data_IF_310670533712
#
_entry.id   IF_310670533712
#
_cell.length_a   1.000
_cell.length_b   1.000
_cell.length_c   1.000
_cell.angle_alpha   90.00
_cell.angle_beta   90.00
_cell.angle_gamma   90.00
#
_symmetry.space_group_name_H-M   'P 1'
#
loop_
_entity.id
_entity.type
_entity.pdbx_description
1 polymer ?
#
# COMPACT_ATOMS: atom_id res chain seq x y z
N UNK A 1 17.97 6.25 25.61
CA UNK A 1 16.83 5.90 24.57
C UNK A 1 17.60 5.98 22.98
N UNK A 2 18.16 5.56 22.32
CA UNK A 2 18.23 5.99 20.53
C UNK A 2 17.53 7.19 20.21
N UNK A 3 18.14 7.97 19.78
CA UNK A 3 17.68 9.45 18.78
C UNK A 3 16.68 8.49 17.78
N UNK A 4 17.04 7.84 16.72
CA UNK A 4 16.29 7.08 16.03
C UNK A 4 14.34 6.75 16.36
N UNK A 5 14.82 5.99 17.26
CA UNK A 5 13.55 5.57 18.29
C UNK A 5 12.91 6.47 18.68
N UNK A 6 13.20 7.75 19.52
CA UNK A 6 12.55 9.00 19.66
C UNK A 6 12.00 9.93 18.78
N UNK A 7 12.64 9.71 17.15
CA UNK A 7 12.50 10.78 16.49
C UNK A 7 11.16 9.56 15.95
N UNK A 8 10.86 8.53 15.80
CA UNK A 8 10.49 7.67 15.04
C UNK A 8 8.75 7.85 15.71
N UNK A 9 9.18 7.44 17.14
CA UNK A 9 8.08 7.71 18.20
C UNK A 9 6.84 9.22 18.16
N UNK A 10 8.05 9.71 17.87
CA UNK A 10 7.23 11.22 18.27
C UNK A 10 7.13 11.62 16.44
N UNK A 11 7.23 11.35 15.69
CA UNK A 11 6.37 11.49 14.29
C UNK A 11 5.40 10.57 14.02
N UNK A 12 5.17 9.41 14.29
CA UNK A 12 4.42 8.40 14.27
C UNK A 12 2.91 8.89 15.07
N UNK A 13 3.08 9.35 16.19
CA UNK A 13 2.19 10.23 16.98
C UNK A 13 1.77 11.57 16.41
N UNK A 14 2.60 12.59 15.60
CA UNK A 14 2.52 13.75 15.03
C UNK A 14 1.41 12.92 14.22
N UNK A 15 2.34 12.45 13.16
CA UNK A 15 1.32 11.39 12.30
C UNK A 15 -0.16 10.75 12.35
N UNK A 16 -0.04 10.44 13.45
CA UNK A 16 -2.07 9.98 14.30
C UNK A 16 -2.28 11.19 14.61
N UNK A 17 -1.67 12.26 15.03
CA UNK A 17 -2.64 13.35 15.59
C UNK A 17 -2.98 14.55 14.09
N UNK A 18 -2.63 14.66 13.23
CA UNK A 18 -2.74 15.37 11.86
C UNK A 18 -4.15 14.19 11.09
N UNK A 19 -3.99 12.71 11.39
CA UNK A 19 -5.13 11.89 10.45
C UNK A 19 -6.49 11.80 11.54
N UNK A 20 -6.00 12.00 13.17
CA UNK A 20 -7.48 11.75 13.79
C UNK A 20 -7.88 13.03 14.48
N UNK A 21 -7.17 14.14 14.96
CA UNK A 21 -7.78 15.06 16.10
C UNK A 21 -8.10 16.31 14.80
N UNK A 22 -8.70 15.90 13.26
CA UNK A 22 -9.30 16.89 12.46
C UNK A 22 -10.75 17.03 13.00
N UNK A 23 -11.17 16.14 13.48
CA UNK A 23 -13.22 16.39 14.01
C UNK A 23 -12.76 16.02 15.65
N UNK A 24 -14.41 15.14 15.74
CA UNK A 24 -14.97 14.63 17.15
C UNK A 24 -14.50 13.33 16.88
N UNK A 25 -14.37 12.55 18.05
CA UNK A 25 -13.48 11.54 17.62
C UNK A 25 -14.82 10.32 17.36
N UNK A 26 -16.00 10.73 17.56
CA UNK A 26 -16.96 9.57 17.06
C UNK A 26 -17.11 9.67 15.46
N UNK A 27 -17.14 10.98 14.95
CA UNK A 27 -16.96 11.50 13.48
C UNK A 27 -15.74 10.49 12.99
N UNK A 28 -14.64 10.76 13.32
CA UNK A 28 -13.26 10.03 13.00
C UNK A 28 -13.93 8.33 12.87
N UNK A 29 -14.47 7.83 13.93
CA UNK A 29 -14.39 6.47 13.79
C UNK A 29 -15.45 6.19 12.49
N UNK A 30 -16.74 6.68 12.81
CA UNK A 30 -17.55 6.90 11.72
C UNK A 30 -17.23 6.80 10.19
N UNK A 31 -16.68 7.77 10.15
CA UNK A 31 -15.68 8.19 8.42
C UNK A 31 -14.92 6.98 8.67
N UNK A 32 -13.50 6.56 9.67
CA UNK A 32 -13.29 5.43 9.42
C UNK A 32 -13.77 4.21 9.11
N UNK A 33 -15.00 3.69 9.43
CA UNK A 33 -15.74 2.70 8.88
C UNK A 33 -16.72 3.50 8.35
N UNK A 34 -17.22 3.65 7.28
CA UNK A 34 -18.37 4.03 6.32
C UNK A 34 -17.28 4.24 4.93
N UNK A 35 -15.96 4.84 4.99
CA UNK A 35 -15.27 4.76 3.42
C UNK A 35 -14.89 3.41 3.67
N UNK A 36 -14.30 2.74 3.95
CA UNK A 36 -13.61 1.62 3.36
C UNK A 36 -14.89 0.73 2.93
N UNK A 37 -15.69 0.68 3.62
CA UNK A 37 -17.66 -0.24 3.66
C UNK A 37 -18.36 0.71 2.17
N UNK A 38 -17.86 1.71 2.00
CA UNK A 38 -18.42 2.65 0.86
C UNK A 38 -17.69 2.16 -0.49
N UNK A 39 -16.07 2.24 -0.11
CA UNK A 39 -15.40 1.63 -1.29
C UNK A 39 -15.81 0.03 -1.50
N UNK A 40 -15.90 -0.45 -0.83
CA UNK A 40 -16.30 -2.31 -0.91
C UNK A 40 -17.56 -2.01 -1.73
N UNK A 41 -18.78 -1.41 -1.24
CA UNK A 41 -20.14 -1.47 -2.19
C UNK A 41 -19.59 -1.55 -3.73
N UNK A 42 -18.75 -0.78 -4.09
CA UNK A 42 -18.59 -0.70 -5.66
C UNK A 42 -18.19 -2.13 -6.18
N UNK A 43 -17.56 -3.01 -5.70
CA UNK A 43 -17.14 -4.22 -5.77
C UNK A 43 -18.63 -4.91 -5.84
N UNK A 44 -19.66 -5.03 -4.70
CA UNK A 44 -21.25 -5.27 -4.68
C UNK A 44 -21.83 -4.85 -6.07
N UNK A 45 -21.85 -3.47 -6.30
CA UNK A 45 -22.02 -3.02 -7.86
C UNK A 45 -21.78 -4.01 -9.17
N UNK A 46 -20.09 -4.49 -9.14
CA UNK A 46 -19.48 -4.67 -9.86
C UNK A 46 -20.08 -6.27 -10.30
N UNK A 47 -20.20 -7.43 -9.15
CA UNK A 47 -20.64 -8.33 -8.88
C UNK A 47 -21.88 -8.49 -9.20
N UNK A 48 -22.80 -7.53 -8.60
CA UNK A 48 -24.62 -7.96 -9.42
C UNK A 48 -24.16 -7.47 -10.50
N UNK A 49 -23.74 -6.38 -11.50
CA UNK A 49 -23.37 -6.74 -13.17
C UNK A 49 -23.34 -7.62 -13.67
N UNK A 50 -22.05 -8.17 -12.92
CA UNK A 50 -21.59 -9.39 -13.80
C UNK A 50 -22.41 -10.59 -13.75
N UNK A 51 -23.53 -10.67 -12.88
CA UNK A 51 -24.53 -11.75 -12.36
C UNK A 51 -25.72 -11.35 -13.66
N UNK A 52 -25.73 -10.17 -13.73
CA UNK A 52 -27.04 -9.81 -14.16
C UNK A 52 -26.38 -9.60 -15.37
N UNK A 53 -25.44 -9.84 -16.38
CA UNK A 53 -25.10 -10.21 -18.05
C UNK A 53 -25.21 -11.12 -18.16
N UNK A 54 -25.59 -12.14 -17.18
CA UNK A 54 -26.19 -13.42 -17.58
C UNK A 54 -24.64 -14.89 -18.11
N UNK A 55 -23.34 -14.30 -16.97
CA UNK A 55 -22.82 -15.24 -16.45
C UNK A 55 -23.08 -16.31 -15.31
N UNK A 56 -23.06 -17.43 -15.43
CA UNK A 56 -24.08 -18.14 -14.55
C UNK A 56 -23.83 -18.43 -13.38
N UNK A 57 -23.85 -17.44 -12.25
CA UNK A 57 -22.86 -17.83 -10.70
C UNK A 57 -22.05 -17.52 -10.98
N UNK A 58 -21.27 -16.08 -10.96
CA UNK A 58 -20.14 -15.54 -11.02
C UNK A 58 -19.60 -16.24 -9.97
N UNK A 59 -18.41 -17.43 -10.44
CA UNK A 59 -17.45 -17.93 -10.00
C UNK A 59 -17.27 -17.60 -8.33
N UNK A 60 -18.09 -17.97 -7.49
CA UNK A 60 -17.28 -17.63 -5.93
C UNK A 60 -16.43 -17.28 -5.24
N UNK A 61 -15.37 -18.14 -5.72
CA UNK A 61 -13.96 -18.10 -6.09
C UNK A 61 -13.14 -16.90 -6.59
N UNK A 62 -13.62 -17.02 -7.65
CA UNK A 62 -13.17 -15.52 -8.24
C UNK A 62 -13.52 -14.29 -7.48
N UNK A 63 -15.25 -13.95 -7.33
CA UNK A 63 -15.40 -13.14 -6.31
C UNK A 63 -14.54 -12.64 -5.08
N UNK A 64 -14.37 -13.99 -4.50
CA UNK A 64 -13.53 -13.50 -2.79
C UNK A 64 -11.81 -13.24 -3.40
N UNK A 65 -11.23 -13.92 -5.14
CA UNK A 65 -10.39 -13.18 -5.33
C UNK A 65 -9.77 -12.19 -5.25
N UNK A 66 -11.36 -11.75 -5.72
CA UNK A 66 -10.86 -9.86 -6.56
C UNK A 66 -11.09 -9.14 -5.16
N UNK A 67 -11.87 -9.39 -4.34
CA UNK A 67 -12.53 -8.73 -3.32
C UNK A 67 -11.31 -8.76 -2.07
N UNK A 68 -10.65 -9.61 -1.90
CA UNK A 68 -9.47 -9.74 -0.99
C UNK A 68 -8.45 -8.91 -2.00
N UNK A 69 -7.97 -9.03 -2.90
CA UNK A 69 -6.81 -8.44 -3.70
C UNK A 69 -7.81 -6.96 -3.67
N UNK A 70 -8.62 -6.48 -4.03
CA UNK A 70 -9.05 -4.87 -3.75
C UNK A 70 -8.94 -4.44 -2.34
N UNK A 71 -9.66 -5.07 -1.19
CA UNK A 71 -8.97 -5.03 0.40
C UNK A 71 -7.81 -4.78 0.45
N UNK A 72 -6.53 -5.91 -0.05
CA UNK A 72 -5.01 -5.15 0.36
C UNK A 72 -4.76 -3.93 -0.47
N UNK A 73 -5.24 -3.84 -1.87
CA UNK A 73 -5.33 -2.52 -2.33
C UNK A 73 -5.39 -0.99 -1.69
N UNK A 74 -6.38 -1.46 -0.34
CA UNK A 74 -6.38 -0.37 0.38
C UNK A 74 -4.63 -0.35 0.92
N UNK A 75 -4.24 -0.64 1.52
CA UNK A 75 -2.70 -0.71 1.83
C UNK A 75 -2.01 -0.03 0.68
N UNK A 76 -1.58 -0.37 -0.62
CA UNK A 76 -1.17 0.03 -1.52
C UNK A 76 -1.79 1.53 -1.88
N UNK A 77 -3.28 1.96 -1.71
CA UNK A 77 -3.48 3.47 -1.68
C UNK A 77 -3.43 4.39 -0.26
N UNK A 78 -3.28 3.90 0.62
CA UNK A 78 -2.87 4.41 1.99
C UNK A 78 -1.52 4.69 2.59
N UNK A 79 -0.66 3.27 2.09
CA UNK A 79 0.57 3.34 2.43
C UNK A 79 1.46 4.26 1.73
N UNK A 80 1.33 3.43 0.40
CA UNK A 80 2.35 4.18 -0.57
C UNK A 80 2.17 5.57 -0.81
N UNK A 81 0.70 6.15 -1.07
CA UNK A 81 0.36 7.41 -1.04
C UNK A 81 0.47 8.38 -0.21
N UNK A 82 0.18 8.28 1.17
CA UNK A 82 0.31 8.73 2.43
C UNK A 82 2.02 9.07 2.93
N UNK A 83 2.96 8.02 2.83
CA UNK A 83 4.24 8.00 2.62
C UNK A 83 4.64 9.08 1.30
N UNK A 84 4.36 9.17 0.37
CA UNK A 84 4.58 10.07 -0.85
C UNK A 84 3.84 11.56 -0.03
N UNK A 85 3.26 11.27 0.46
CA UNK A 85 2.19 12.61 0.73
C UNK A 85 2.64 13.64 1.40
N UNK A 86 3.75 12.75 3.06
CA UNK A 86 3.99 13.19 4.08
C UNK A 86 5.35 14.56 3.61
N UNK A 87 6.21 13.80 2.61
CA UNK A 87 7.18 14.97 2.21
C UNK A 87 6.46 16.04 1.29
N UNK A 88 5.78 15.84 0.51
CA UNK A 88 5.26 17.17 -0.33
C UNK A 88 4.04 17.63 0.63
N UNK A 89 3.51 17.52 1.78
CA UNK A 89 3.34 18.35 3.00
C UNK A 89 3.68 18.88 3.58
N UNK A 90 5.19 18.34 3.99
CA UNK A 90 6.05 19.10 5.07
C UNK A 90 6.76 20.24 3.80
N UNK A 91 6.97 19.91 2.56
CA UNK A 91 7.50 20.93 2.22
C UNK A 91 6.28 22.27 1.13
N UNK A 92 5.10 21.90 1.05
CA UNK A 92 4.49 22.70 0.09
C UNK A 92 4.16 23.12 0.81
N UNK A 93 2.57 22.08 1.76
CA UNK A 93 1.80 22.96 2.92
C UNK A 93 2.15 23.08 3.87
N UNK A 94 2.69 22.59 4.82
CA UNK A 94 3.40 23.35 6.01
C UNK A 94 4.59 24.00 6.23
N UNK A 95 5.23 23.90 4.74
CA UNK A 95 6.95 24.34 4.71
C UNK A 95 7.84 23.92 6.06
N UNK A 96 7.58 23.11 6.88
CA UNK A 96 8.26 22.51 7.80
C UNK A 96 9.65 22.01 7.62
N UNK A 97 9.46 21.44 6.55
CA UNK A 97 10.87 20.39 5.88
C UNK A 97 12.44 21.55 6.26
N UNK A 98 12.24 22.71 6.17
CA UNK A 98 13.43 23.01 6.43
C UNK A 98 13.94 22.83 8.61
N UNK A 99 13.07 23.33 8.76
CA UNK A 99 12.92 23.33 10.26
C UNK A 99 13.32 21.30 10.93
N UNK A 100 13.25 20.70 10.13
CA UNK A 100 13.49 19.08 10.31
C UNK A 100 15.07 18.78 9.64
N UNK A 101 14.69 19.42 8.94
CA UNK A 101 16.78 19.26 8.27
C UNK A 101 17.85 19.95 8.82
N UNK A 102 17.17 21.05 9.66
CA UNK A 102 18.32 22.01 10.68
C UNK A 102 18.31 21.10 11.93
N UNK A 103 17.36 20.19 12.27
CA UNK A 103 17.34 19.29 13.74
C UNK A 103 18.34 18.23 13.81
N UNK A 104 18.85 17.55 14.68
CA UNK A 104 19.37 16.38 14.88
C UNK A 104 18.77 14.85 14.56
N UNK A 105 17.89 15.14 13.52
CA UNK A 105 17.44 13.59 13.40
C UNK A 105 17.36 13.10 12.05
N UNK A 106 16.57 12.04 11.94
CA UNK A 106 17.14 11.37 10.35
C UNK A 106 15.55 11.58 9.77
N UNK A 107 15.49 12.35 8.68
CA UNK A 107 14.24 12.65 7.95
C UNK A 107 13.82 11.39 7.19
N UNK A 108 14.56 10.07 7.08
CA UNK A 108 14.39 9.32 6.72
C UNK A 108 13.34 8.57 7.62
N UNK A 109 13.88 8.35 9.11
CA UNK A 109 13.17 7.75 9.76
C UNK A 109 12.15 8.86 10.62
N UNK A 110 11.77 9.95 10.16
CA UNK A 110 10.75 10.53 10.40
C UNK A 110 9.60 10.32 9.66
N UNK A 111 9.97 10.17 8.09
CA UNK A 111 8.77 9.45 7.21
C UNK A 111 8.31 8.40 7.78
N UNK A 112 9.26 7.11 8.25
CA UNK A 112 8.84 6.33 8.80
C UNK A 112 8.16 6.19 9.33
N UNK A 113 8.25 7.34 10.73
CA UNK A 113 7.24 7.36 11.75
C UNK A 113 5.83 7.39 11.46
N UNK A 114 6.06 8.77 10.40
CA UNK A 114 4.60 9.56 10.01
C UNK A 114 3.95 8.62 9.14
N UNK A 115 4.63 7.52 8.03
CA UNK A 115 3.81 6.30 7.84
C UNK A 115 3.26 5.71 8.75
N UNK A 116 3.70 5.05 9.57
CA UNK A 116 3.24 4.40 10.87
C UNK A 116 1.70 4.51 11.32
N UNK A 117 1.18 5.89 10.87
CA UNK A 117 0.08 6.00 11.56
C UNK A 117 -0.50 6.13 10.25
N UNK A 118 -0.29 5.84 8.51
CA UNK A 118 -0.83 5.38 7.50
C UNK A 118 -1.28 4.17 7.50
N UNK A 119 -0.43 3.09 7.88
CA UNK A 119 -0.23 1.66 8.19
C UNK A 119 -1.45 1.32 9.20
N UNK A 120 -1.07 2.04 10.56
CA UNK A 120 -2.02 1.78 11.28
C UNK A 120 -3.96 1.99 10.74
N UNK A 121 -3.83 3.29 10.52
CA UNK A 121 -5.36 3.28 9.68
C UNK A 121 -5.73 2.72 8.98
N UNK A 122 -4.73 2.29 7.70
CA UNK A 122 -5.07 1.27 6.90
C UNK A 122 -4.82 -0.23 7.51
N UNK A 123 -4.75 -0.99 8.27
CA UNK A 123 -4.76 -1.64 8.82
C UNK A 123 -6.21 -1.86 9.06
N UNK A 124 -6.93 -1.14 9.96
CA UNK A 124 -8.10 -1.16 10.35
C UNK A 124 -9.03 -1.15 9.55
N UNK A 125 -9.10 -0.14 8.13
CA UNK A 125 -9.62 0.03 6.84
C UNK A 125 -9.69 -1.63 6.27
N UNK A 126 -8.86 -2.06 6.14
CA UNK A 126 -8.90 -3.48 5.38
C UNK A 126 -9.62 -5.20 6.40
N UNK A 127 -9.10 -4.44 7.82
CA UNK A 127 -10.03 -5.32 8.75
C UNK A 127 -11.28 -5.42 8.44
N UNK A 128 -11.79 -3.90 8.53
CA UNK A 128 -13.53 -3.54 8.17
C UNK A 128 -13.92 -4.14 6.89
N UNK A 129 -13.00 -4.09 5.86
CA UNK A 129 -13.87 -4.61 4.47
C UNK A 129 -13.64 -5.80 4.63
N UNK A 130 -12.66 -6.64 5.02
CA UNK A 130 -12.43 -8.14 5.08
C UNK A 130 -13.79 -8.38 5.60
N UNK A 131 -14.09 -8.00 6.84
CA UNK A 131 -15.21 -7.97 7.95
C UNK A 131 -16.48 -8.10 7.26
N UNK A 132 -16.76 -7.44 6.43
CA UNK A 132 -18.04 -5.99 5.67
C UNK A 132 -17.93 -7.03 4.63
N UNK A 133 -17.03 -7.65 3.93
CA UNK A 133 -17.25 -8.88 2.77
C UNK A 133 -17.79 -10.26 3.43
N UNK A 134 -17.39 -10.75 4.38
CA UNK A 134 -17.65 -12.22 5.24
C UNK A 134 -19.35 -12.10 5.36
N UNK A 135 -18.95 -11.03 6.11
CA UNK A 135 -20.69 -11.07 6.65
C UNK A 135 -22.12 -10.77 5.92
N UNK A 136 -21.58 -9.83 4.84
CA UNK A 136 -22.63 -9.11 3.88
C UNK A 136 -22.45 -9.72 2.13
N UNK A 137 -21.35 -10.15 2.14
CA UNK A 137 -21.35 -10.63 0.45
C UNK A 137 -20.83 -12.09 0.61
N UNK A 138 -20.99 -12.96 1.69
CA UNK A 138 -20.38 -14.30 1.06
C UNK A 138 -19.01 -14.58 1.15
N UNK A 139 -17.88 -13.55 1.16
CA UNK A 139 -16.49 -14.02 1.04
C UNK A 139 -15.86 -14.69 1.68
N UNK A 140 -15.83 -15.95 0.79
CA UNK A 140 -15.00 -17.30 1.25
C UNK A 140 -13.44 -16.83 2.01
N UNK A 141 -13.25 -16.33 2.82
CA UNK A 141 -12.17 -15.91 3.73
C UNK A 141 -12.19 -17.65 5.02
N UNK A 142 -10.95 -17.98 4.68
CA UNK A 142 -10.17 -19.42 5.58
C UNK A 142 -9.38 -19.27 5.85
N UNK A 143 -8.31 -18.44 7.19
CA UNK A 143 -7.21 -18.73 7.86
C UNK A 143 -6.88 -19.43 8.56
N UNK A 144 -6.47 -20.57 8.40
CA UNK A 144 -5.89 -21.49 8.99
C UNK A 144 -4.45 -21.10 10.35
N UNK A 145 -5.25 -21.50 11.52
CA UNK A 145 -3.88 -21.06 12.78
C UNK A 145 -2.24 -21.54 12.36
N UNK A 146 -2.20 -22.03 11.52
CA UNK A 146 -0.86 -22.77 11.41
C UNK A 146 -0.03 -21.66 10.20
N UNK A 147 -1.02 -20.92 9.34
CA UNK A 147 -0.91 -20.00 8.40
C UNK A 147 -0.25 -18.87 8.63
N UNK A 148 -1.00 -18.60 10.03
CA UNK A 148 -0.79 -17.01 10.70
C UNK A 148 0.29 -16.10 10.98
N UNK A 149 1.88 -17.15 11.28
CA UNK A 149 2.66 -16.52 11.18
C UNK A 149 3.41 -16.26 9.74
N UNK A 150 2.80 -17.07 8.45
CA UNK A 150 2.98 -17.05 7.44
C UNK A 150 2.73 -15.68 6.40
N UNK A 151 1.35 -15.50 6.81
CA UNK A 151 0.84 -14.06 6.83
C UNK A 151 1.11 -12.65 7.60
N UNK A 152 1.90 -13.06 8.81
CA UNK A 152 1.99 -11.76 9.08
C UNK A 152 3.36 -11.34 8.81
N UNK A 153 4.16 -12.34 8.53
CA UNK A 153 5.55 -12.06 7.99
C UNK A 153 5.23 -11.77 6.31
N UNK A 154 4.80 -12.09 5.65
CA UNK A 154 4.22 -11.60 4.28
C UNK A 154 3.15 -10.36 4.66
N UNK A 155 2.60 -9.99 5.78
CA UNK A 155 2.03 -8.45 5.57
C UNK A 155 2.89 -7.79 5.93
N UNK A 156 3.79 -8.11 6.61
CA UNK A 156 4.82 -6.80 7.34
C UNK A 156 5.80 -6.76 6.07
N UNK A 157 6.39 -7.43 5.32
CA UNK A 157 7.04 -7.37 3.87
C UNK A 157 6.46 -6.91 3.08
N UNK A 158 5.07 -6.85 2.48
CA UNK A 158 4.39 -6.08 1.70
C UNK A 158 4.40 -4.84 1.97
N UNK A 159 4.07 -4.19 3.07
CA UNK A 159 4.19 -3.09 3.80
C UNK A 159 5.45 -2.31 3.58
N UNK A 160 6.25 -3.04 4.07
CA UNK A 160 7.83 -2.87 3.94
C UNK A 160 8.33 -2.25 2.57
N UNK A 161 7.72 -2.93 1.22
CA UNK A 161 7.52 -2.29 0.23
C UNK A 161 6.81 -1.31 -0.15
N UNK A 162 5.67 -1.42 0.41
CA UNK A 162 5.31 0.17 0.53
C UNK A 162 5.50 1.07 0.81
N UNK A 163 6.16 0.99 1.65
CA UNK A 163 7.15 1.95 2.30
C UNK A 163 8.15 2.47 1.57
N UNK A 164 8.81 1.27 1.24
CA UNK A 164 10.34 1.93 0.23
C UNK A 164 9.59 2.07 -0.95
N UNK A 165 8.85 1.84 -2.09
CA UNK A 165 8.47 2.62 -2.75
C UNK A 165 7.37 4.39 -2.72
N UNK A 166 6.58 4.36 -1.47
CA UNK A 166 6.68 5.51 -1.00
C UNK A 166 7.40 6.75 -1.79
N UNK A 167 8.71 5.96 -0.42
CA UNK A 167 9.87 6.72 -0.09
C UNK A 167 10.68 7.42 -1.95
N UNK A 168 10.79 6.08 -2.59
CA UNK A 168 11.91 6.33 -3.81
C UNK A 168 10.73 7.29 -4.84
N UNK A 169 9.15 7.58 -4.70
CA UNK A 169 8.47 8.72 -5.45
C UNK A 169 8.67 10.02 -4.24
N UNK A 170 8.73 9.96 -3.43
CA UNK A 170 9.32 10.94 -2.45
C UNK A 170 10.79 11.74 -2.53
N UNK A 171 11.52 10.97 -2.88
CA UNK A 171 12.64 11.16 -3.09
C UNK A 171 13.23 11.47 -4.67
N UNK A 172 12.34 11.46 -5.67
CA UNK A 172 11.95 11.94 -7.30
C UNK A 172 11.38 13.14 -7.01
N UNK A 173 10.34 13.49 -6.04
CA UNK A 173 9.76 14.66 -6.02
C UNK A 173 10.51 15.93 -5.50
N UNK A 174 11.57 15.28 -4.76
CA UNK A 174 12.40 16.89 -4.36
C UNK A 174 13.33 17.21 -5.83
N UNK A 175 13.61 16.34 -6.63
CA UNK A 175 13.74 16.72 -7.86
C UNK A 175 12.71 17.10 -9.01
N UNK A 176 11.74 16.83 -8.90
CA UNK A 176 10.40 17.45 -9.82
C UNK A 176 9.70 18.35 -9.22
N UNK A 177 9.50 19.66 -9.70
CA UNK A 177 8.49 20.69 -9.23
C UNK A 177 7.32 20.30 -9.79
N UNK A 178 6.59 19.77 -10.90
CA UNK A 178 5.32 20.24 -11.35
C UNK A 178 5.12 18.53 -11.43
N UNK A 179 3.64 18.40 -11.38
CA UNK A 179 2.98 17.08 -11.57
C UNK A 179 3.50 16.17 -10.33
N UNK A 180 4.05 16.07 -9.03
CA UNK A 180 3.96 15.46 -8.38
C UNK A 180 2.24 14.42 -8.37
N UNK A 181 1.46 14.77 -7.83
CA UNK A 181 0.30 14.56 -7.71
C UNK A 181 -0.29 13.05 -8.66
N UNK A 182 0.06 13.50 -10.15
CA UNK A 182 0.20 12.53 -11.28
C UNK A 182 1.02 11.35 -11.23
N UNK A 183 2.34 11.08 -10.36
CA UNK A 183 2.96 10.27 -9.96
C UNK A 183 2.69 9.63 -8.95
N UNK A 184 1.48 10.08 -7.73
CA UNK A 184 1.00 9.58 -6.61
C UNK A 184 0.06 8.94 -6.43
N UNK A 185 -0.76 8.99 -7.80
CA UNK A 185 -1.97 8.39 -8.53
C UNK A 185 -1.72 7.36 -9.56
N UNK A 186 -0.48 7.87 -10.30
CA UNK A 186 -0.75 6.95 -11.90
C UNK A 186 0.33 5.44 -10.96
N UNK A 187 1.17 5.58 -10.06
CA UNK A 187 1.34 4.51 -9.85
C UNK A 187 1.09 3.48 -9.20
N UNK A 188 0.18 3.74 -8.25
CA UNK A 188 -1.12 2.72 -7.82
C UNK A 188 -2.50 2.06 -8.72
N UNK A 189 -2.66 3.05 -9.44
CA UNK A 189 -3.14 2.93 -10.81
C UNK A 189 -2.24 1.48 -11.80
N UNK A 190 -0.92 1.61 -12.06
CA UNK A 190 -0.20 0.51 -12.72
C UNK A 190 -0.38 -0.21 -11.81
N UNK A 191 -0.04 -0.58 -10.63
CA UNK A 191 -0.09 -1.47 -9.98
C UNK A 191 -1.56 -2.11 -9.72
N UNK A 192 -2.93 -1.58 -9.80
CA UNK A 192 -4.11 -1.92 -9.66
C UNK A 192 -4.23 -3.08 -11.32
N UNK A 193 -3.59 -2.62 -12.10
CA UNK A 193 -3.70 -3.71 -12.99
C UNK A 193 -2.55 -4.50 -13.06
N UNK A 194 -1.18 -4.40 -13.35
CA UNK A 194 -0.25 -5.59 -13.15
C UNK A 194 -0.13 -6.13 -12.22
N UNK A 195 -0.46 -5.74 -10.43
CA UNK A 195 -0.06 -6.94 -9.46
C UNK A 195 -1.42 -8.01 -9.41
N UNK A 196 -2.25 -7.93 -10.41
CA UNK A 196 -3.06 -8.62 -10.06
C UNK A 196 -4.27 -8.46 -8.97
N UNK A 197 -4.66 -7.42 -8.76
CA UNK A 197 -5.62 -6.80 -7.88
C UNK A 197 -7.14 -7.26 -7.72
N UNK A 198 -7.67 -7.34 -9.62
CA UNK A 198 -8.97 -7.28 -9.78
C UNK A 198 -8.97 -8.28 -10.50
N UNK A 199 -7.85 -8.65 -11.22
CA UNK A 199 -8.04 -10.06 -12.43
C UNK A 199 -6.60 -10.80 -12.10
N UNK A 200 -6.50 -12.08 -12.50
CA UNK A 200 -5.40 -12.69 -12.46
C UNK A 200 -4.48 -12.32 -13.16
N UNK A 201 -3.45 -12.48 -13.14
CA UNK A 201 -1.85 -12.27 -13.82
C UNK A 201 -2.07 -12.99 -15.26
N UNK A 202 -2.68 -14.02 -15.30
CA UNK A 202 -3.13 -15.23 -16.62
C UNK A 202 -3.31 -14.46 -17.78
N UNK A 203 -4.52 -13.22 -16.63
CA UNK A 203 -5.01 -12.66 -18.50
C UNK A 203 -4.96 -12.02 -18.75
N UNK A 204 -3.64 -11.29 -18.33
CA UNK A 204 -2.35 -9.96 -19.12
C UNK A 204 -1.69 -10.83 -20.14
N UNK A 205 -1.70 -10.10 -21.45
CA UNK A 205 -0.39 -10.36 -22.21
C UNK A 205 0.79 -11.34 -21.99
N UNK A 206 1.61 -11.90 -22.39
CA UNK A 206 2.91 -12.16 -21.75
C UNK A 206 3.65 -11.13 -21.48
N UNK A 207 3.65 -9.87 -22.19
CA UNK A 207 4.24 -8.58 -21.89
C UNK A 207 3.90 -7.76 -20.63
N UNK A 208 2.70 -8.52 -20.50
CA UNK A 208 2.27 -7.59 -19.09
C UNK A 208 2.53 -8.62 -17.96
N UNK A 209 2.62 -10.06 -18.11
CA UNK A 209 2.72 -11.00 -17.50
C UNK A 209 4.70 -10.92 -16.84
N UNK A 210 5.18 -10.28 -17.42
CA UNK A 210 6.66 -10.04 -17.53
C UNK A 210 6.47 -9.13 -16.46
N UNK A 211 5.91 -8.01 -16.76
CA UNK A 211 5.83 -6.37 -15.92
C UNK A 211 5.52 -6.78 -14.71
N UNK A 212 4.27 -7.80 -14.52
CA UNK A 212 3.63 -7.98 -13.29
C UNK A 212 4.35 -8.77 -12.29
N UNK A 213 5.32 -9.93 -13.26
CA UNK A 213 6.21 -10.72 -12.25
C UNK A 213 7.46 -9.91 -11.98
N UNK A 214 7.87 -8.84 -12.21
CA UNK A 214 8.93 -8.02 -11.78
C UNK A 214 8.60 -6.96 -10.57
N UNK A 215 7.08 -6.80 -10.55
CA UNK A 215 6.60 -5.79 -9.33
C UNK A 215 6.37 -7.13 -7.99
N UNK A 216 7.34 -6.78 -6.80
CA UNK A 216 7.37 -7.45 -5.62
C UNK A 216 5.95 -7.45 -4.85
N UNK A 217 4.72 -6.76 -4.98
CA UNK A 217 3.19 -6.72 -4.88
C UNK A 217 3.21 -7.76 -5.04
N UNK A 218 3.08 -8.46 -6.29
CA UNK A 218 2.19 -9.23 -7.23
C UNK A 218 2.35 -10.62 -6.65
N UNK A 219 3.94 -11.02 -5.81
CA UNK A 219 3.86 -12.24 -4.94
C UNK A 219 3.40 -11.67 -3.61
N UNK A 220 2.63 -10.72 -2.71
CA UNK A 220 2.29 -10.23 -1.82
C UNK A 220 1.15 -10.45 -1.92
N UNK A 221 0.08 -10.52 -3.20
CA UNK A 221 -1.29 -10.64 -3.51
C UNK A 221 -2.03 -11.74 -3.44
N UNK A 222 -0.53 -12.88 -4.48
CA UNK A 222 -0.77 -14.18 -4.42
C UNK A 222 -0.72 -14.87 -3.36
N UNK A 223 0.26 -15.01 -2.31
CA UNK A 223 0.69 -15.21 -1.22
C UNK A 223 -0.83 -14.59 -0.24
N UNK A 224 -1.33 -13.54 0.27
CA UNK A 224 -2.26 -13.36 1.12
C UNK A 224 -3.09 -14.03 0.50
N UNK A 225 -3.56 -13.79 -0.79
CA UNK A 225 -4.77 -14.89 -1.05
C UNK A 225 -4.67 -16.13 -0.70
N UNK A 226 -3.94 -16.95 -1.01
CA UNK A 226 -3.55 -18.15 -1.20
C UNK A 226 -3.69 -18.90 0.63
N UNK A 227 -3.61 -18.26 1.35
CA UNK A 227 -3.47 -17.91 2.51
C UNK A 227 -4.98 -17.71 3.34
N UNK A 228 -5.98 -16.66 2.88
CA UNK A 228 -7.00 -16.22 3.05
C UNK A 228 -8.06 -17.18 2.62
N UNK A 229 -7.79 -17.58 0.83
CA UNK A 229 -8.94 -18.40 0.46
C UNK A 229 -8.45 -19.84 0.03
N UNK A 230 -9.09 -20.71 1.20
CA UNK A 230 -8.42 -22.32 0.90
C UNK A 230 -8.96 -22.39 -0.63
N UNK A 231 -8.46 -23.64 -1.15
CA UNK A 231 -9.36 -24.03 -2.52
C UNK A 231 -9.36 -22.91 -3.56
N UNK A 232 -9.13 -21.85 -3.42
CA UNK A 232 -9.33 -21.05 -4.88
C UNK A 232 -8.77 -21.85 -6.02
N UNK A 233 -9.74 -22.43 -6.94
CA UNK A 233 -9.15 -22.53 -8.44
C UNK A 233 -8.54 -21.63 -9.35
N UNK A 234 -8.53 -20.40 -9.04
CA UNK A 234 -8.13 -19.22 -9.90
C UNK A 234 -6.82 -19.88 -10.23
N UNK A 235 -6.65 -19.81 -11.86
CA UNK A 235 -5.04 -19.84 -12.50
C UNK A 235 -4.39 -18.69 -12.05
N UNK A 236 -4.01 -18.07 -11.53
CA UNK A 236 -2.56 -17.16 -11.25
C UNK A 236 -1.32 -18.05 -11.62
N UNK A 237 -0.65 -17.09 -12.59
CA UNK A 237 0.60 -17.70 -13.41
C UNK A 237 1.48 -18.58 -12.28
N UNK A 238 1.77 -18.28 -11.24
CA UNK A 238 2.26 -18.93 -9.86
C UNK A 238 1.90 -19.83 -9.37
N UNK A 239 0.66 -20.74 -9.76
CA UNK A 239 -0.12 -21.86 -9.13
C UNK A 239 0.74 -22.74 -9.15
N UNK A 240 1.90 -23.35 -10.25
CA UNK A 240 2.98 -23.86 -9.76
C UNK A 240 4.00 -23.92 -8.69
N UNK A 241 4.28 -22.80 -8.05
CA UNK A 241 5.34 -22.71 -7.17
C UNK A 241 4.67 -23.16 -5.87
N UNK A 242 5.47 -23.68 -4.53
CA UNK A 242 5.08 -23.69 -3.23
C UNK A 242 5.17 -22.11 -2.63
N UNK A 243 3.79 -22.07 -1.71
CA UNK A 243 3.86 -20.58 -0.69
C UNK A 243 5.38 -19.90 -0.24
N UNK A 244 5.80 -20.98 -0.14
CA UNK A 244 7.28 -20.58 0.61
C UNK A 244 8.50 -19.69 -0.37
N UNK A 245 8.05 -20.87 -1.81
CA UNK A 245 9.12 -19.94 -2.67
C UNK A 245 8.25 -19.04 -2.99
N UNK A 246 7.42 -18.45 -3.30
CA UNK A 246 6.66 -16.90 -3.36
C UNK A 246 6.97 -15.87 -2.19
N UNK A 247 7.15 -16.54 -0.98
CA UNK A 247 7.81 -15.76 0.32
C UNK A 247 8.91 -15.44 -0.41
N UNK A 248 9.79 -16.70 -0.75
CA UNK A 248 11.21 -16.26 -1.29
C UNK A 248 11.40 -14.80 -1.91
N UNK A 249 10.20 -15.13 -3.18
CA UNK A 249 10.59 -14.41 -4.19
C UNK A 249 10.18 -12.67 -3.63
N UNK A 250 9.08 -12.59 -2.58
CA UNK A 250 8.67 -11.67 -1.82
C UNK A 250 10.15 -10.76 -1.05
N UNK A 251 10.52 -11.47 -0.05
CA UNK A 251 12.00 -11.25 0.53
C UNK A 251 12.92 -11.36 -0.41
N UNK A 252 13.63 -11.68 -1.42
CA UNK A 252 14.26 -10.99 -2.54
C UNK A 252 14.42 -9.63 -3.33
N UNK A 253 13.05 -9.52 -3.33
CA UNK A 253 12.03 -8.22 -4.17
C UNK A 253 12.24 -6.98 -3.12
N UNK A 254 11.85 -7.44 -2.30
CA UNK A 254 11.77 -6.54 -1.02
C UNK A 254 13.04 -5.70 -0.26
N UNK A 255 14.08 -6.70 -0.66
CA UNK A 255 15.06 -5.96 -0.05
C UNK A 255 16.59 -5.61 -1.63
N UNK A 256 15.61 -6.05 -2.43
CA UNK A 256 16.33 -5.36 -3.46
C UNK A 256 15.29 -3.47 -3.61
N UNK A 257 13.85 -4.05 -3.46
CA UNK A 257 13.14 -2.36 -3.38
C UNK A 257 13.76 -1.74 -2.49
N UNK A 258 14.43 -1.93 -1.03
CA UNK A 258 14.56 -1.21 -0.04
C UNK A 258 15.78 -0.67 -0.48
N UNK A 259 17.07 -1.67 -0.89
CA UNK A 259 17.90 -0.63 -1.56
C UNK A 259 18.25 0.27 -2.14
N UNK A 260 17.59 -0.13 -3.22
CA UNK A 260 17.01 0.98 -4.84
C UNK A 260 16.06 2.47 -3.82
N UNK A 261 15.21 1.90 -2.84
CA UNK A 261 14.79 3.28 -1.81
C UNK A 261 15.60 4.15 -1.16
N UNK A 262 16.81 3.26 -0.36
CA UNK A 262 17.58 4.19 -0.34
C UNK A 262 18.57 4.53 -1.10
N UNK A 263 19.27 4.01 -1.76
CA UNK A 263 20.07 4.70 -3.25
C UNK A 263 19.30 5.95 -3.51
N UNK A 264 18.05 6.25 -4.18
CA UNK A 264 16.89 6.90 -4.87
C UNK A 264 16.81 8.25 -4.10
N UNK A 265 16.15 7.53 -2.64
CA UNK A 265 16.33 8.66 -1.81
C UNK A 265 17.63 9.77 -1.28
N UNK A 266 18.93 8.98 -0.93
CA UNK A 266 20.02 9.53 -0.52
C UNK A 266 20.66 10.56 -1.91
N UNK A 267 20.14 9.88 -3.55
CA UNK A 267 20.84 10.40 -4.51
C UNK A 267 19.81 11.96 -4.73
N UNK A 268 18.29 11.72 -4.32
CA UNK A 268 17.15 12.59 -4.57
C UNK A 268 17.81 13.89 -3.69
N UNK A 269 18.30 13.62 -2.53
CA UNK A 269 18.01 14.59 -1.41
C UNK A 269 19.35 15.17 -1.81
N UNK A 270 21.02 14.09 -1.58
CA UNK A 270 22.19 15.12 -2.24
C UNK A 270 21.86 16.11 -2.86
N UNK A 271 21.25 16.01 -4.53
CA UNK A 271 20.89 16.67 -5.47
C UNK A 271 19.98 17.90 -4.98
N UNK A 272 19.16 17.74 -4.54
CA UNK A 272 18.15 18.61 -3.92
C UNK A 272 18.72 19.63 -2.74
N UNK A 273 19.58 18.87 -2.10
CA UNK A 273 20.63 20.08 -1.02
C UNK A 273 21.26 20.95 -1.79
N UNK A 274 22.31 20.44 -3.04
CA UNK A 274 23.20 21.32 -3.64
C UNK A 274 22.62 22.29 -4.48
N UNK A 275 21.39 22.09 -4.96
CA UNK A 275 20.54 23.01 -5.64
C UNK A 275 20.05 23.71 -5.16
N UNK A 276 19.68 23.86 -3.63
CA UNK A 276 18.74 24.57 -2.93
C UNK A 276 17.41 24.08 -3.19
N UNK A 277 16.93 23.34 -3.50
CA UNK A 277 15.20 22.93 -3.89
C UNK A 277 14.89 22.13 -2.81
N UNK A 278 15.17 21.80 -1.86
CA UNK A 278 14.57 21.25 -0.75
C UNK A 278 13.49 21.95 -0.08
N UNK A 279 13.40 23.01 0.34
CA UNK A 279 12.16 24.11 0.02
C UNK A 279 11.65 24.78 -0.65
N UNK A 280 11.97 24.27 -2.07
CA UNK A 280 11.09 25.37 -2.95
C UNK A 280 10.18 24.95 -2.98
N UNK A 281 9.04 25.79 -3.15
CA UNK A 281 7.90 25.69 -2.66
C UNK A 281 6.86 25.82 -3.95
N UNK A 282 5.91 25.61 -5.09
CA UNK A 282 5.58 25.18 -6.05
C UNK A 282 4.25 26.81 -6.45
N UNK A 283 4.28 27.25 -5.22
CA UNK A 283 3.61 28.26 -5.01
C UNK A 283 1.65 28.06 -5.47
N UNK A 284 1.37 27.05 -5.57
CA UNK A 284 -0.38 26.60 -5.66
C UNK A 284 -0.81 26.67 -4.47
#
# INVERSE_FOLDING_TARGET
MSTYWRTFKTAAWLGWEMDSNWTEPWLFVLYSVIKPVAGAFILVLMYIVFVAIGRPQGDPDAFSYMYVGNSFFIFVASVLFGTFQVIQSDREWYQTIRYVYISPISYYVYILGRAASKIAVSVFAVAITLVFGVMFLGVRLHLAFADVPLFVVSTILGLSVLLAIGICLGGISFLTAKHTHGLAEGIPGLFYVFCGVLFPLSVLPDWGQAVGRAIPLTYWFDITRRLLTEGSTVNTTLGGYDPLTILLFLVVSSVGFFGLSVLIYKVGEYFARKAGKIDMTTSY
#
